data_IF_233192125583
#
_entry.id   IF_233192125583
#
_cell.length_a   1.000
_cell.length_b   1.000
_cell.length_c   1.000
_cell.angle_alpha   90.00
_cell.angle_beta   90.00
_cell.angle_gamma   90.00
#
_symmetry.space_group_name_H-M   'P 1'
#
loop_
_entity.id
_entity.type
_entity.pdbx_description
1 polymer ?
#
# COMPACT_ATOMS: atom_id res chain seq x y z
N UNK A 1 -9.20 -0.11 11.94
CA UNK A 1 -8.95 0.36 11.06
C UNK A 1 -8.49 -0.58 9.52
N UNK A 2 -8.72 -0.21 8.46
CA UNK A 2 -8.64 -1.33 7.42
C UNK A 2 -7.96 -0.41 6.64
N UNK A 3 -6.35 -1.19 6.33
CA UNK A 3 -5.82 -0.22 5.20
C UNK A 3 -5.31 -1.73 4.28
N UNK A 4 -5.28 -1.01 3.08
CA UNK A 4 -5.29 -1.60 1.75
C UNK A 4 -3.56 -1.35 1.30
N UNK A 5 -2.78 -2.59 0.95
CA UNK A 5 -1.19 -2.76 0.68
C UNK A 5 -1.21 -3.36 -0.23
N UNK A 6 -0.67 -2.31 -1.38
CA UNK A 6 -0.65 -2.54 -3.00
C UNK A 6 1.00 -3.46 -3.18
N UNK A 7 0.71 -4.49 -3.12
CA UNK A 7 2.12 -5.03 -3.10
C UNK A 7 2.40 -5.87 -4.73
N UNK A 8 2.52 -5.41 -5.76
CA UNK A 8 2.31 -6.19 -7.55
C UNK A 8 3.22 -7.00 -7.44
N UNK A 9 4.54 -6.92 -6.95
CA UNK A 9 5.21 -8.04 -6.91
C UNK A 9 5.58 -9.16 -6.19
N UNK A 10 5.21 -8.63 -5.09
CA UNK A 10 4.80 -9.63 -3.81
C UNK A 10 4.07 -10.48 -3.61
N UNK A 11 4.15 -11.83 -3.34
CA UNK A 11 3.51 -12.66 -2.81
C UNK A 11 3.11 -12.40 -1.12
N UNK A 12 2.20 -12.33 -0.94
CA UNK A 12 1.08 -12.53 0.44
C UNK A 12 1.98 -13.16 1.64
N UNK A 13 2.72 -13.97 1.10
CA UNK A 13 3.69 -15.31 2.18
C UNK A 13 4.84 -14.10 2.68
N UNK A 14 5.17 -13.36 1.24
CA UNK A 14 6.46 -12.84 1.55
C UNK A 14 6.84 -11.27 2.53
N UNK A 15 4.99 -10.89 2.62
CA UNK A 15 4.82 -9.63 3.74
C UNK A 15 4.48 -10.09 4.88
N UNK A 16 4.09 -11.38 4.94
CA UNK A 16 3.22 -11.79 6.48
C UNK A 16 3.99 -11.58 7.89
N UNK A 17 5.67 -11.38 7.54
CA UNK A 17 6.12 -10.67 9.09
C UNK A 17 5.62 -9.38 9.33
N UNK A 18 5.33 -8.68 8.21
CA UNK A 18 4.67 -7.04 8.63
C UNK A 18 3.53 -7.15 8.91
N UNK A 19 2.43 -8.14 7.99
CA UNK A 19 1.10 -8.11 8.04
C UNK A 19 1.44 -8.54 9.67
N UNK A 20 1.70 -8.96 10.22
CA UNK A 20 1.99 -9.67 11.93
C UNK A 20 2.33 -8.34 13.13
N UNK A 21 2.87 -7.31 12.81
CA UNK A 21 3.19 -6.02 13.66
C UNK A 21 2.22 -5.32 13.96
N UNK A 22 0.73 -5.65 13.69
CA UNK A 22 -0.50 -4.93 14.31
C UNK A 22 -1.37 -5.70 14.22
N UNK A 23 -1.90 -5.31 15.90
CA UNK A 23 -3.20 -5.92 16.45
C UNK A 23 -4.25 -6.60 15.21
N UNK A 24 -4.42 -7.10 14.53
CA UNK A 24 -5.30 -7.70 13.60
C UNK A 24 -7.03 -6.93 14.35
N UNK A 25 -7.10 -7.31 15.40
CA UNK A 25 -8.55 -7.10 15.78
C UNK A 25 -8.40 -5.20 15.91
N UNK A 26 -7.43 -4.70 16.24
CA UNK A 26 -7.50 -3.01 15.87
C UNK A 26 -7.21 -2.08 14.15
N UNK A 27 -6.45 -3.39 13.81
CA UNK A 27 -6.20 -3.10 12.02
C UNK A 27 -6.01 -4.06 11.17
N UNK A 28 -6.74 -4.09 10.34
CA UNK A 28 -7.17 -4.82 9.29
C UNK A 28 -6.14 -4.39 7.95
N UNK A 29 -4.73 -4.99 7.20
CA UNK A 29 -4.27 -5.18 6.47
C UNK A 29 -4.20 -5.85 5.13
N UNK A 30 -4.82 -5.40 4.52
CA UNK A 30 -5.18 -6.34 2.95
C UNK A 30 -4.29 -5.97 1.77
N UNK A 31 -3.93 -7.15 1.56
CA UNK A 31 -3.01 -6.46 -0.20
C UNK A 31 -3.65 -7.67 -0.89
N UNK A 32 -2.82 -6.24 -1.69
CA UNK A 32 -3.54 -6.25 -3.15
C UNK A 32 -2.95 -6.30 -3.99
N UNK A 33 -2.75 -7.50 -5.06
CA UNK A 33 -4.12 -8.05 -5.66
C UNK A 33 -4.09 -9.13 -4.53
N UNK A 34 -5.44 -9.55 -4.04
CA UNK A 34 -5.90 -10.84 -3.02
C UNK A 34 -5.58 -12.10 -3.43
N UNK A 35 -5.45 -12.79 -5.18
CA UNK A 35 -5.23 -13.74 -5.44
C UNK A 35 -4.48 -14.40 -5.26
N UNK A 36 -4.54 -15.57 -4.57
CA UNK A 36 -3.44 -16.81 -3.94
C UNK A 36 -2.99 -17.42 -5.06
N UNK A 37 -3.47 -17.89 -6.56
CA UNK A 37 -3.79 -18.78 -7.25
C UNK A 37 -3.00 -17.87 -8.95
N UNK A 38 -1.67 -17.99 -8.89
CA UNK A 38 -1.00 -18.25 -10.63
C UNK A 38 -1.09 -16.32 -10.66
N UNK A 39 -0.92 -15.86 -9.64
CA UNK A 39 0.09 -14.42 -10.17
C UNK A 39 1.66 -14.53 -10.54
N UNK A 40 2.51 -14.39 -11.66
CA UNK A 40 3.16 -14.91 -12.12
C UNK A 40 3.73 -13.17 -11.33
N UNK A 41 4.60 -13.67 -10.22
CA UNK A 41 5.36 -12.31 -9.66
C UNK A 41 6.15 -11.60 -11.28
N UNK A 42 6.42 -9.72 -10.80
CA UNK A 42 6.54 -9.62 -12.12
C UNK A 42 7.54 -9.76 -12.53
N UNK A 43 7.84 -10.28 -13.55
CA UNK A 43 9.16 -10.97 -14.61
C UNK A 43 9.97 -9.53 -14.83
N UNK A 44 10.91 -10.12 -14.32
CA UNK A 44 12.39 -9.59 -14.35
C UNK A 44 11.98 -7.73 -13.56
N UNK A 45 10.74 -7.46 -12.52
CA UNK A 45 10.60 -6.58 -11.94
C UNK A 45 9.51 -5.83 -12.78
N UNK A 46 9.44 -6.22 -13.89
CA UNK A 46 8.16 -5.47 -14.79
C UNK A 46 6.57 -5.72 -14.18
N UNK A 47 6.17 -4.60 -14.16
CA UNK A 47 4.69 -4.42 -13.61
C UNK A 47 4.08 -4.80 -14.89
N UNK A 48 2.80 -5.57 -14.98
CA UNK A 48 2.31 -5.81 -16.02
C UNK A 48 1.28 -5.00 -16.25
N UNK A 49 -0.05 -4.55 -17.14
CA UNK A 49 -0.11 -3.12 -17.15
C UNK A 49 -2.23 -4.00 -16.44
N UNK A 50 -2.19 -5.14 -17.00
CA UNK A 50 -3.38 -6.04 -16.19
C UNK A 50 -3.28 -6.25 -14.79
N UNK A 51 -1.82 -6.88 -14.70
CA UNK A 51 -2.10 -6.95 -13.09
C UNK A 51 -2.32 -5.43 -12.26
N UNK A 52 -2.10 -4.18 -12.87
CA UNK A 52 -1.99 -3.03 -12.50
C UNK A 52 -3.93 -2.73 -12.27
N UNK A 53 -4.33 -3.05 -12.92
CA UNK A 53 -5.28 -2.37 -13.44
C UNK A 53 -6.14 -3.32 -12.76
N UNK A 54 -6.59 -4.70 -12.15
CA UNK A 54 -6.94 -5.65 -11.39
C UNK A 54 -6.76 -5.20 -10.33
N UNK A 55 -5.68 -5.01 -9.82
CA UNK A 55 -5.39 -4.62 -8.30
C UNK A 55 -6.02 -2.95 -8.13
N UNK A 56 -6.21 -2.18 -8.82
CA UNK A 56 -7.23 -0.67 -8.99
C UNK A 56 -8.41 -1.26 -8.76
N UNK A 57 -9.19 -2.14 -9.92
CA UNK A 57 -10.52 -2.61 -9.85
C UNK A 57 -10.73 -3.30 -8.14
N UNK A 58 -10.18 -3.68 -7.64
CA UNK A 58 -9.78 -4.25 -6.48
C UNK A 58 -10.19 -3.38 -5.14
N UNK A 59 -9.16 -2.27 -4.94
CA UNK A 59 -8.94 -1.35 -4.74
C UNK A 59 -10.19 -0.64 -4.28
N UNK A 60 -10.81 0.00 -5.63
CA UNK A 60 -12.16 0.29 -5.91
C UNK A 60 -13.27 -0.01 -4.83
N UNK A 61 -13.43 -1.62 -5.62
CA UNK A 61 -14.32 -2.59 -4.52
C UNK A 61 -14.45 -2.61 -3.63
N UNK A 62 -13.13 -3.11 -3.13
CA UNK A 62 -12.67 -3.29 -1.71
C UNK A 62 -13.20 -2.33 -0.82
N UNK A 63 -13.17 -1.26 -1.13
CA UNK A 63 -13.23 -0.05 -0.13
C UNK A 63 -14.32 -0.18 1.05
N UNK A 64 -15.04 0.93 2.04
CA UNK A 64 -13.77 2.14 2.35
C UNK A 64 -12.45 1.81 2.77
N UNK A 65 -11.10 2.32 3.37
CA UNK A 65 -10.17 2.27 3.44
C UNK A 65 -9.34 3.46 4.08
N UNK A 66 -8.97 2.86 5.09
CA UNK A 66 -8.43 3.81 5.93
C UNK A 66 -7.28 4.84 5.34
N UNK A 67 -6.71 4.11 4.91
CA UNK A 67 -5.11 4.53 4.42
C UNK A 67 -4.61 3.42 3.04
N UNK A 68 -3.76 4.09 2.39
CA UNK A 68 -2.76 2.85 1.25
C UNK A 68 -1.17 2.86 1.08
N UNK A 69 -0.81 1.90 1.20
CA UNK A 69 0.46 1.71 0.78
C UNK A 69 0.92 1.27 -0.33
N UNK A 70 1.77 1.67 -0.80
CA UNK A 70 1.93 1.21 -2.39
C UNK A 70 3.46 0.72 -2.30
N UNK A 71 3.66 -0.69 -2.59
CA UNK A 71 5.27 -1.14 -2.59
C UNK A 71 5.18 -0.55 -3.83
N UNK A 72 6.76 -0.25 -3.97
CA UNK A 72 7.36 -0.02 -5.17
C UNK A 72 8.67 -0.87 -5.61
N UNK A 73 8.56 -2.15 -6.45
CA UNK A 73 9.98 -2.35 -6.61
C UNK A 73 10.92 -1.27 -7.37
N UNK A 74 12.22 -1.38 -6.77
CA UNK A 74 13.48 -1.04 -7.18
C UNK A 74 14.01 -1.55 -8.32
N UNK A 75 14.33 -2.90 -8.31
CA UNK A 75 14.97 -3.58 -9.89
C UNK A 75 14.42 -3.04 -11.21
N UNK A 76 12.84 -2.50 -10.96
CA UNK A 76 12.44 -1.72 -11.86
C UNK A 76 13.23 -0.45 -12.92
N UNK A 77 14.69 0.09 -12.00
CA UNK A 77 15.32 0.87 -12.72
C UNK A 77 14.43 2.09 -13.47
N UNK A 78 14.55 2.38 -15.23
CA UNK A 78 13.68 3.01 -15.67
C UNK A 78 12.24 3.12 -15.26
N UNK A 79 11.76 2.17 -14.44
CA UNK A 79 9.77 1.75 -14.52
C UNK A 79 9.69 2.87 -13.10
N UNK A 80 10.48 3.57 -12.20
CA UNK A 80 9.71 4.35 -11.58
C UNK A 80 8.56 5.44 -11.68
N UNK A 81 8.40 5.78 -13.46
CA UNK A 81 7.10 6.41 -13.63
C UNK A 81 5.85 5.67 -13.54
N UNK A 82 6.21 3.94 -13.51
CA UNK A 82 4.85 3.48 -13.60
C UNK A 82 4.34 3.09 -12.42
N UNK A 83 5.32 3.00 -11.27
CA UNK A 83 5.38 3.30 -9.93
C UNK A 83 4.40 4.36 -9.23
N UNK A 84 5.24 5.57 -9.92
CA UNK A 84 4.31 6.55 -9.64
C UNK A 84 2.72 6.86 -10.09
N UNK A 85 2.48 6.38 -11.36
CA UNK A 85 1.48 6.37 -12.22
C UNK A 85 0.52 5.94 -11.44
N UNK A 86 0.32 4.67 -10.59
CA UNK A 86 0.27 3.84 -9.52
C UNK A 86 -0.33 4.95 -8.54
N UNK A 87 0.72 5.26 -7.65
CA UNK A 87 -0.09 5.73 -6.89
C UNK A 87 -0.74 7.26 -7.43
N UNK A 88 -0.75 7.82 -8.30
CA UNK A 88 -1.49 9.07 -8.99
C UNK A 88 -2.94 8.62 -8.84
N UNK A 89 -3.51 7.02 -9.75
CA UNK A 89 -4.43 6.36 -9.93
C UNK A 89 -4.94 6.26 -9.41
N UNK A 90 -4.47 5.87 -8.11
CA UNK A 90 -4.78 5.45 -6.27
C UNK A 90 -5.56 6.87 -5.73
N UNK A 91 -4.81 7.77 -5.78
CA UNK A 91 -5.26 9.38 -5.52
C UNK A 91 -6.45 9.58 -6.57
N UNK A 92 -6.74 9.16 -7.08
CA UNK A 92 -7.69 9.39 -8.36
C UNK A 92 -9.22 8.50 -7.78
N UNK A 93 -8.72 7.55 -7.11
CA UNK A 93 -10.17 6.02 -6.93
C UNK A 93 -10.31 6.89 -5.61
N UNK A 94 -9.38 7.18 -4.53
CA UNK A 94 -10.00 7.66 -2.94
C UNK A 94 -9.99 8.64 -2.69
N UNK A 95 -9.62 9.94 -3.18
CA UNK A 95 -9.65 11.34 -3.77
C UNK A 95 -8.88 11.79 -2.58
N UNK A 96 -8.74 12.96 -1.85
CA UNK A 96 -7.96 13.66 -1.01
C UNK A 96 -7.79 13.31 0.80
N UNK A 97 -8.88 12.54 1.09
CA UNK A 97 -8.72 12.43 2.65
C UNK A 97 -8.34 11.31 2.50
N UNK A 98 -7.74 10.20 2.46
CA UNK A 98 -7.15 9.31 2.17
C UNK A 98 -5.98 9.31 1.97
N UNK A 99 -5.51 8.81 3.20
CA UNK A 99 -3.56 8.88 3.16
C UNK A 99 -3.03 7.65 1.93
N UNK A 100 -2.59 8.30 1.43
CA UNK A 100 -1.55 7.75 0.57
C UNK A 100 0.02 7.36 0.80
N UNK A 101 0.81 6.23 0.99
CA UNK A 101 2.37 6.00 0.95
C UNK A 101 3.09 5.34 0.26
N UNK A 102 4.34 5.37 0.14
CA UNK A 102 4.92 4.61 -0.81
C UNK A 102 5.90 3.76 -0.12
N UNK A 103 6.24 2.81 -0.38
CA UNK A 103 7.60 2.05 0.29
C UNK A 103 8.38 1.74 -1.16
N UNK A 104 9.98 1.86 -0.83
CA UNK A 104 10.63 1.21 -1.62
C UNK A 104 10.97 -0.17 -1.26
N UNK A 105 11.42 -1.24 -2.42
CA UNK A 105 11.92 -2.49 -1.95
C UNK A 105 13.41 -2.44 -2.37
N UNK A 106 14.06 -1.35 -2.64
CA UNK A 106 15.53 -1.70 -3.55
C UNK A 106 16.08 -1.90 -1.23
N UNK A 107 15.57 -1.22 -0.45
CA UNK A 107 16.46 -1.81 0.49
C UNK A 107 16.13 -3.27 1.01
N UNK A 108 17.18 -3.63 1.98
CA UNK A 108 17.11 -4.76 2.53
C UNK A 108 16.31 -5.28 2.91
N UNK A 109 15.31 -4.36 3.90
CA UNK A 109 14.76 -4.18 4.93
C UNK A 109 13.35 -3.78 4.61
N UNK A 110 12.50 -4.14 3.73
CA UNK A 110 11.62 -3.82 2.98
C UNK A 110 9.93 -3.83 4.42
N UNK A 111 10.44 -5.16 5.72
CA UNK A 111 9.40 -5.18 6.69
C UNK A 111 9.84 -4.43 7.28
N UNK A 112 10.50 -3.52 8.13
CA UNK A 112 10.69 -2.66 8.64
C UNK A 112 9.84 -1.37 7.55
N UNK A 113 10.13 -0.99 6.62
CA UNK A 113 9.88 0.11 6.03
C UNK A 113 7.99 0.31 5.78
N UNK A 114 7.23 -0.90 5.42
CA UNK A 114 6.16 -1.13 5.59
C UNK A 114 6.06 -1.08 6.92
N UNK A 115 6.04 -1.30 7.71
CA UNK A 115 5.87 -1.13 9.26
C UNK A 115 5.64 0.51 9.59
N UNK A 116 6.63 0.66 9.32
CA UNK A 116 7.33 2.06 9.57
C UNK A 116 5.76 3.14 8.79
N UNK A 117 5.78 3.18 7.69
CA UNK A 117 4.87 3.37 6.41
C UNK A 117 3.27 3.13 7.07
N UNK A 118 3.01 2.11 7.80
CA UNK A 118 1.55 1.99 7.91
C UNK A 118 1.51 2.44 9.63
N UNK A 119 2.57 2.60 10.38
CA UNK A 119 2.32 3.42 11.58
C UNK A 119 1.84 5.01 11.56
N UNK A 120 2.75 5.40 9.99
CA UNK A 120 2.53 6.72 9.64
C UNK A 120 1.15 6.92 9.39
N UNK A 121 0.66 5.86 8.50
CA UNK A 121 -0.98 6.22 8.06
C UNK A 121 -1.94 5.95 9.26
N UNK A 122 -1.41 4.73 10.00
CA UNK A 122 -2.48 4.96 11.16
C UNK A 122 -2.46 6.27 11.89
N UNK A 123 -1.45 6.80 12.06
CA UNK A 123 -1.31 7.85 13.10
C UNK A 123 -1.83 9.37 12.64
N UNK A 124 -1.43 9.79 10.65
CA UNK A 124 -2.08 10.36 9.99
C UNK A 124 -3.94 10.46 10.11
N UNK A 125 -4.17 8.71 10.54
CA UNK A 125 -6.03 8.89 10.06
C UNK A 125 -6.25 8.89 11.48
N UNK A 126 -5.50 8.31 12.36
CA UNK A 126 -6.26 8.98 13.81
C UNK A 126 -5.76 10.25 14.21
N UNK A 127 -5.27 11.48 13.82
CA UNK A 127 -5.28 12.70 13.74
C UNK A 127 -5.93 13.30 13.38
N UNK A 128 -6.73 12.47 12.12
CA UNK A 128 -7.64 13.48 11.03
C UNK A 128 -9.22 13.18 11.82
N UNK A 129 -9.31 12.19 12.49
CA UNK A 129 -10.59 11.42 12.86
C UNK A 129 -10.51 12.02 14.38
N UNK A 130 -9.80 12.59 15.09
CA UNK A 130 -9.84 13.37 16.47
C UNK A 130 -10.17 14.70 15.80
N UNK A 131 -11.26 15.32 16.11
CA UNK A 131 -11.64 16.82 16.05
C UNK A 131 -10.84 17.61 16.75
N UNK A 132 -10.57 17.06 18.08
CA UNK A 132 -9.56 17.95 19.17
C UNK A 132 -8.00 18.10 18.84
N UNK A 133 -7.38 17.55 18.03
CA UNK A 133 -5.84 17.41 16.93
C UNK A 133 -6.09 18.83 16.28
N UNK A 134 -6.23 19.59 16.68
CA UNK A 134 -5.94 20.67 15.56
C UNK A 134 -4.49 20.97 15.43
N UNK A 135 -4.31 21.72 14.10
CA UNK A 135 -3.26 21.40 13.23
C UNK A 135 -1.68 22.13 14.54
N UNK A 136 -1.05 21.20 14.85
CA UNK A 136 -0.03 20.94 15.95
C UNK A 136 0.88 22.90 15.21
N UNK A 137 0.58 23.12 16.13
CA UNK A 137 1.51 24.43 15.54
C UNK A 137 3.20 24.24 15.97
N UNK A 138 3.85 24.32 14.89
CA UNK A 138 5.62 24.05 15.06
C UNK A 138 6.08 25.73 15.01
#
# INVERSE_FOLDING_TARGET
MRFALLAPCHDTASLAPTLTTFDPDEVEVVVLPSRRDGHVPCDDGVMSQSTTDDMLDELAWRGPWDGVLVVLDASAGEDRPAARQVAQRVRRILGPDVPVGTVDDARADIADQLSEGLTVLRTLRTIALDPAAGPASW
#
